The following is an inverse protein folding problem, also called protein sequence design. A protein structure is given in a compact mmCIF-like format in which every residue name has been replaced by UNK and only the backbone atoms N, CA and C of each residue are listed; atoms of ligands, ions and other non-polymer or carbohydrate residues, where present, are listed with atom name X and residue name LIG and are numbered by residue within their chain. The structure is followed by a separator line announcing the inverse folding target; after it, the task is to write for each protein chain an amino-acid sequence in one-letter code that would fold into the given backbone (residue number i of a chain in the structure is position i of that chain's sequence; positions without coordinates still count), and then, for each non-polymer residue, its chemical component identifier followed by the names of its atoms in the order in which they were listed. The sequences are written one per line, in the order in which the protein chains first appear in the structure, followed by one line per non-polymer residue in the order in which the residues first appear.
data_IF_720102624292
#
_entry.id   IF_720102624292
#
_cell.length_a   1.000
_cell.length_b   1.000
_cell.length_c   1.000
_cell.angle_alpha   90.00
_cell.angle_beta   90.00
_cell.angle_gamma   90.00
#
_symmetry.space_group_name_H-M   'P 1'
#
loop_
_entity.id
_entity.type
_entity.pdbx_description
1 polymer ?
#
# COMPACT_ATOMS: atom_id res chain seq x y z
N UNK A 1 22.69 -30.55 -14.87
CA UNK A 1 21.70 -31.41 -14.48
C UNK A 1 21.89 -32.20 -13.00
N UNK A 2 21.20 -31.94 -12.22
CA UNK A 2 21.12 -32.66 -10.86
C UNK A 2 19.90 -33.24 -10.51
N UNK A 3 19.58 -34.65 -10.57
CA UNK A 3 18.30 -35.26 -9.73
C UNK A 3 18.34 -35.72 -8.50
N UNK A 4 17.63 -34.67 -8.05
CA UNK A 4 17.17 -34.87 -6.56
C UNK A 4 16.68 -36.28 -6.26
N UNK A 5 17.12 -37.70 -5.74
CA UNK A 5 15.96 -39.03 -5.20
C UNK A 5 16.04 -38.76 -3.33
N UNK A 6 14.86 -39.23 -3.17
CA UNK A 6 14.33 -38.82 -1.86
C UNK A 6 15.45 -39.58 -0.80
N UNK A 7 15.36 -39.07 0.56
CA UNK A 7 15.77 -40.31 1.74
C UNK A 7 16.63 -39.79 2.23
N UNK A 8 17.34 -38.42 2.43
CA UNK A 8 18.88 -37.71 3.19
C UNK A 8 18.60 -36.07 3.09
N UNK A 9 17.32 -36.24 4.37
CA UNK A 9 17.17 -34.60 4.43
C UNK A 9 18.19 -33.83 5.60
N UNK A 10 19.18 -35.05 6.10
CA UNK A 10 19.92 -34.45 7.61
C UNK A 10 21.23 -34.38 7.13
N UNK A 11 21.92 -35.18 6.07
CA UNK A 11 23.25 -34.60 5.94
C UNK A 11 24.03 -33.51 5.16
N UNK A 12 22.86 -32.84 4.37
CA UNK A 12 22.88 -31.60 3.27
C UNK A 12 23.30 -30.65 3.79
N UNK A 13 22.55 -30.16 5.55
CA UNK A 13 22.97 -29.12 6.06
C UNK A 13 24.13 -28.66 6.82
N UNK A 14 24.71 -29.67 6.90
CA UNK A 14 26.17 -29.76 7.23
C UNK A 14 27.11 -29.59 6.20
N UNK A 15 26.65 -29.89 4.67
CA UNK A 15 27.65 -29.44 3.61
C UNK A 15 27.61 -28.12 2.99
N UNK A 16 26.07 -27.74 3.04
CA UNK A 16 25.65 -26.48 2.43
C UNK A 16 26.71 -25.50 3.17
N UNK A 17 26.44 -24.88 4.35
CA UNK A 17 28.07 -24.76 5.39
C UNK A 17 29.45 -24.41 4.64
N UNK A 18 29.88 -25.79 4.01
CA UNK A 18 31.09 -26.01 3.37
C UNK A 18 31.41 -25.78 1.88
N UNK A 19 29.91 -25.28 1.33
CA UNK A 19 30.67 -25.34 -0.06
C UNK A 19 30.45 -23.53 -0.07
N UNK A 20 29.94 -22.97 0.53
CA UNK A 20 30.01 -21.34 0.87
C UNK A 20 31.34 -20.82 1.04
N UNK A 21 32.32 -20.50 0.09
CA UNK A 21 33.41 -19.71 1.15
C UNK A 21 32.72 -18.46 1.31
N UNK A 22 33.33 -18.02 2.39
CA UNK A 22 33.05 -17.01 3.48
C UNK A 22 33.71 -15.90 2.84
N UNK A 23 33.35 -15.37 1.83
CA UNK A 23 33.75 -13.69 1.18
C UNK A 23 33.57 -12.75 2.52
N UNK A 24 34.48 -11.60 1.89
CA UNK A 24 34.41 -10.26 2.91
C UNK A 24 33.22 -9.64 2.72
N UNK A 25 32.23 -9.88 1.41
CA UNK A 25 31.42 -9.59 0.71
C UNK A 25 29.68 -10.19 0.90
N UNK A 26 28.95 -9.99 0.76
CA UNK A 26 27.76 -10.69 0.38
C UNK A 26 27.90 -10.99 -0.65
N UNK A 27 27.08 -12.01 -1.42
CA UNK A 27 27.13 -12.62 -2.70
C UNK A 27 25.64 -12.89 -3.09
N UNK A 28 25.55 -13.91 -4.36
CA UNK A 28 24.54 -13.96 -4.68
C UNK A 28 24.59 -14.99 -5.86
N UNK A 29 23.76 -16.47 -4.99
CA UNK A 29 23.91 -17.80 -5.96
C UNK A 29 22.30 -17.02 -6.81
N UNK A 30 22.63 -17.32 -7.99
CA UNK A 30 21.49 -17.31 -9.12
C UNK A 30 21.01 -18.84 -9.34
N UNK A 31 19.62 -18.90 -9.05
CA UNK A 31 18.98 -20.21 -9.68
C UNK A 31 18.71 -20.38 -11.33
N UNK A 32 19.41 -21.27 -12.40
CA UNK A 32 18.62 -21.70 -13.19
C UNK A 32 17.79 -21.47 -13.54
N UNK A 33 17.26 -22.52 -13.27
CA UNK A 33 15.91 -22.92 -13.66
C UNK A 33 14.69 -22.40 -13.23
N UNK A 34 14.63 -20.94 -11.67
CA UNK A 34 13.80 -20.40 -11.65
C UNK A 34 14.72 -19.09 -11.71
N UNK A 35 14.74 -18.03 -13.04
CA UNK A 35 15.01 -16.72 -13.37
C UNK A 35 14.79 -15.77 -12.36
N UNK A 36 15.54 -15.06 -11.27
CA UNK A 36 15.69 -14.32 -10.95
C UNK A 36 15.32 -14.54 -9.15
N UNK A 37 15.35 -16.16 -9.26
CA UNK A 37 15.33 -16.13 -7.61
C UNK A 37 17.09 -16.68 -7.19
N UNK A 38 17.08 -16.70 -5.88
CA UNK A 38 18.59 -15.29 -5.88
C UNK A 38 18.71 -16.22 -4.46
N UNK A 39 19.89 -16.82 -4.15
CA UNK A 39 20.32 -17.08 -2.81
C UNK A 39 21.07 -15.71 -2.34
N UNK A 40 21.01 -15.12 -1.25
CA UNK A 40 22.39 -14.04 -0.81
C UNK A 40 22.76 -14.73 0.29
N UNK A 41 24.32 -14.88 0.58
CA UNK A 41 25.35 -15.19 1.26
C UNK A 41 25.72 -14.30 1.90
N UNK A 42 25.37 -13.95 3.32
CA UNK A 42 26.22 -12.60 3.77
C UNK A 42 27.79 -12.92 4.65
N UNK A 43 28.51 -12.46 4.75
CA UNK A 43 30.00 -13.34 5.54
C UNK A 43 29.70 -13.48 6.60
N UNK A 44 28.90 -13.25 7.51
CA UNK A 44 28.25 -13.10 8.76
C UNK A 44 27.51 -14.28 8.82
N UNK A 45 27.24 -15.54 7.92
CA UNK A 45 26.62 -16.88 7.94
C UNK A 45 25.15 -16.68 7.68
N UNK A 46 24.67 -14.90 7.44
CA UNK A 46 23.03 -15.39 7.35
C UNK A 46 22.88 -15.43 5.77
N UNK A 47 22.31 -16.68 5.31
CA UNK A 47 21.24 -17.05 4.07
C UNK A 47 20.25 -16.81 3.89
N UNK A 48 19.85 -15.75 3.10
CA UNK A 48 18.25 -15.35 2.72
C UNK A 48 17.95 -15.63 1.21
N UNK A 49 16.44 -16.35 1.33
CA UNK A 49 15.89 -16.60 0.04
C UNK A 49 15.62 -15.31 -0.48
N UNK A 50 15.58 -15.14 -1.75
CA UNK A 50 14.99 -13.64 -2.76
C UNK A 50 14.80 -14.06 -4.07
N UNK A 51 13.64 -12.91 -4.43
CA UNK A 51 13.19 -12.60 -5.59
C UNK A 51 13.91 -11.35 -5.76
N UNK A 52 14.90 -11.30 -7.45
CA UNK A 52 14.94 -10.02 -8.32
C UNK A 52 14.15 -10.15 -9.76
N UNK A 53 13.55 -9.10 -9.59
CA UNK A 53 12.60 -9.22 -10.33
C UNK A 53 12.20 -7.49 -10.83
N UNK A 54 11.57 -7.14 -12.32
CA UNK A 54 11.17 -5.68 -12.57
C UNK A 54 9.17 -6.17 -12.21
N UNK A 55 9.23 -4.83 -12.10
CA UNK A 55 7.41 -4.90 -12.21
C UNK A 55 7.07 -4.51 -13.21
N UNK A 56 6.13 -5.30 -14.10
CA UNK A 56 5.43 -4.97 -15.50
C UNK A 56 5.09 -3.09 -15.44
N UNK A 57 5.57 -2.74 -16.58
CA UNK A 57 5.63 -1.23 -16.89
C UNK A 57 5.73 -0.41 -15.52
N UNK A 58 6.87 -1.45 -14.76
CA UNK A 58 7.73 0.04 -14.00
C UNK A 58 9.19 0.14 -14.28
N UNK A 59 10.11 0.87 -13.60
CA UNK A 59 11.20 1.42 -13.53
C UNK A 59 12.51 0.11 -13.23
N UNK A 60 13.52 0.26 -12.76
CA UNK A 60 14.12 -0.47 -11.61
C UNK A 60 13.72 -1.91 -11.07
N UNK A 61 14.50 -2.69 -11.28
CA UNK A 61 14.63 -4.10 -10.52
C UNK A 61 13.93 -3.92 -9.22
N UNK A 62 13.59 -4.61 -8.80
CA UNK A 62 12.84 -5.28 -7.07
C UNK A 62 13.80 -5.94 -6.40
N UNK A 63 14.25 -5.77 -5.01
CA UNK A 63 14.73 -7.33 -4.49
C UNK A 63 13.75 -7.41 -3.14
N UNK A 64 12.95 -8.90 -3.11
CA UNK A 64 12.09 -9.00 -2.76
C UNK A 64 12.59 -10.49 -1.22
N UNK A 65 12.96 -9.91 -0.26
CA UNK A 65 13.41 -10.99 0.48
C UNK A 65 12.14 -12.22 1.21
N UNK A 66 12.58 -12.83 0.72
CA UNK A 66 11.51 -14.23 1.48
C UNK A 66 11.51 -14.75 2.89
N UNK A 67 12.89 -14.78 3.24
CA UNK A 67 13.28 -15.18 4.68
C UNK A 67 14.21 -15.98 4.41
N UNK A 68 15.03 -16.51 5.99
CA UNK A 68 16.11 -16.69 5.86
C UNK A 68 16.23 -18.85 6.00
N UNK A 69 17.28 -18.86 5.47
CA UNK A 69 17.29 -20.83 5.77
C UNK A 69 17.03 -21.17 6.92
N UNK A 70 17.24 -20.60 7.78
CA UNK A 70 16.48 -20.68 9.40
C UNK A 70 14.61 -20.75 9.24
N UNK A 71 14.41 -19.83 8.55
CA UNK A 71 13.17 -19.53 8.39
C UNK A 71 11.98 -20.20 7.69
N UNK A 72 12.51 -21.01 6.60
CA UNK A 72 12.08 -21.15 5.36
C UNK A 72 13.03 -22.37 4.39
N UNK A 73 12.25 -23.43 4.06
CA UNK A 73 12.53 -24.30 2.98
C UNK A 73 13.08 -23.66 2.13
N UNK A 74 13.61 -24.63 0.90
CA UNK A 74 14.27 -24.40 -0.59
C UNK A 74 12.51 -24.52 -1.20
N UNK A 75 12.04 -24.81 -1.32
CA UNK A 75 10.61 -25.55 -1.39
C UNK A 75 9.58 -24.34 -1.49
N UNK A 76 9.49 -23.69 0.06
CA UNK A 76 8.41 -23.17 -0.06
C UNK A 76 9.33 -21.46 -0.45
N UNK A 77 10.61 -21.40 -0.66
CA UNK A 77 10.85 -19.85 -1.12
C UNK A 77 11.00 -19.90 -2.34
N UNK A 78 10.82 -21.16 -3.04
CA UNK A 78 10.46 -21.49 -4.54
C UNK A 78 8.84 -21.07 -4.84
N UNK A 79 8.16 -21.38 -4.12
CA UNK A 79 6.86 -21.24 -4.16
C UNK A 79 6.76 -19.90 -4.00
N UNK A 80 7.32 -19.27 -2.87
CA UNK A 80 6.96 -17.46 -2.22
C UNK A 80 7.39 -16.76 -3.64
N UNK A 81 9.03 -17.18 -4.20
CA UNK A 81 9.13 -16.77 -5.51
C UNK A 81 8.29 -16.76 -6.51
N UNK A 82 7.84 -17.84 -7.43
CA UNK A 82 6.58 -17.49 -8.32
C UNK A 82 5.65 -16.82 -7.97
N UNK A 83 4.87 -17.43 -6.35
CA UNK A 83 4.21 -16.52 -6.04
C UNK A 83 4.54 -14.67 -6.23
N UNK A 84 5.73 -14.43 -5.99
CA UNK A 84 5.65 -12.99 -6.02
C UNK A 84 6.56 -12.39 -7.51
N UNK A 85 7.09 -13.66 -8.50
CA UNK A 85 7.02 -13.28 -9.82
C UNK A 85 5.36 -13.01 -10.63
N UNK A 86 4.49 -13.66 -10.37
CA UNK A 86 2.88 -12.93 -10.48
C UNK A 86 2.90 -11.85 -10.47
N UNK A 87 2.91 -11.30 -9.14
CA UNK A 87 2.57 -9.78 -9.15
C UNK A 87 3.56 -9.23 -9.66
N UNK A 88 4.85 -9.05 -9.45
CA UNK A 88 5.51 -8.22 -10.18
C UNK A 88 5.12 -8.15 -11.36
N UNK A 89 4.52 -9.30 -12.53
CA UNK A 89 4.12 -9.46 -13.44
C UNK A 89 2.88 -8.47 -13.90
N UNK A 90 2.29 -8.78 -12.89
CA UNK A 90 0.77 -7.99 -12.49
C UNK A 90 1.07 -6.29 -12.28
N UNK A 91 2.21 -5.99 -12.20
CA UNK A 91 2.32 -4.74 -11.69
C UNK A 91 2.27 -4.44 -10.69
N UNK A 92 2.27 -4.94 -9.35
CA UNK A 92 2.54 -5.21 -8.06
C UNK A 92 3.49 -5.13 -7.44
N UNK A 93 4.05 -4.45 -6.51
CA UNK A 93 5.19 -4.20 -5.76
C UNK A 93 4.82 -5.31 -4.46
N UNK A 94 5.49 -5.90 -4.36
CA UNK A 94 5.37 -7.04 -2.74
C UNK A 94 6.00 -6.24 -1.67
N UNK A 95 7.00 -5.84 -1.46
CA UNK A 95 8.15 -4.91 -0.41
C UNK A 95 6.80 -4.01 -0.34
N UNK A 96 5.88 -3.12 -1.22
CA UNK A 96 5.02 -2.08 -1.07
C UNK A 96 4.10 -2.44 -0.18
N UNK A 97 3.37 -3.46 -0.78
CA UNK A 97 2.25 -4.12 -0.02
C UNK A 97 2.50 -4.96 1.49
N UNK A 98 4.15 -5.06 1.43
CA UNK A 98 4.05 -5.38 2.74
C UNK A 98 4.39 -4.32 3.80
N UNK A 99 5.20 -3.48 3.56
CA UNK A 99 4.85 -2.14 4.12
C UNK A 99 3.76 -1.37 4.59
N UNK A 100 2.76 -1.57 3.21
CA UNK A 100 1.16 -1.07 3.66
C UNK A 100 0.67 -1.40 4.62
N UNK A 101 0.87 -3.02 4.86
CA UNK A 101 0.13 -3.77 5.81
C UNK A 101 0.82 -3.75 6.97
N UNK A 102 2.09 -3.40 7.81
CA UNK A 102 2.55 -2.58 8.21
C UNK A 102 2.28 -1.51 9.33
N UNK A 103 1.81 -0.52 7.97
CA UNK A 103 1.48 0.93 8.30
C UNK A 103 -0.27 0.42 8.66
N UNK A 104 -0.50 0.06 8.03
CA UNK A 104 -2.33 -0.27 8.05
C UNK A 104 -2.30 -0.71 10.05
N UNK A 105 -1.72 -1.82 9.79
CA UNK A 105 -1.91 -2.78 11.76
C UNK A 105 -1.37 -0.80 12.49
N UNK A 106 -0.55 -0.32 12.51
CA UNK A 106 0.14 0.53 13.49
C UNK A 106 -0.77 2.02 13.25
N UNK A 107 -1.21 2.27 12.24
CA UNK A 107 -2.17 3.74 11.96
C UNK A 107 -3.52 3.33 12.67
N UNK A 108 -3.80 2.03 12.04
CA UNK A 108 -5.61 1.55 11.44
C UNK A 108 -5.90 2.37 10.44
N UNK A 109 -7.38 1.97 9.93
CA UNK A 109 -7.74 2.47 8.92
C UNK A 109 -8.85 3.45 8.60
N UNK A 110 -9.04 4.21 9.79
CA UNK A 110 -10.11 4.81 9.63
C UNK A 110 -9.68 5.89 8.98
N UNK A 111 -11.09 6.72 8.41
CA UNK A 111 -10.22 8.15 7.67
C UNK A 111 -9.62 8.70 9.12
N UNK A 112 -10.22 9.25 9.99
CA UNK A 112 -9.48 10.03 11.09
C UNK A 112 -7.97 9.56 11.27
N UNK A 113 -7.43 8.56 11.09
CA UNK A 113 -6.17 7.96 11.85
C UNK A 113 -5.55 8.64 10.43
N UNK A 114 -5.66 8.40 9.13
CA UNK A 114 -4.95 8.80 8.39
C UNK A 114 -5.33 10.16 8.27
N UNK A 115 -6.56 11.01 8.41
CA UNK A 115 -6.22 12.09 8.07
C UNK A 115 -5.38 12.95 9.09
N UNK A 116 -5.08 12.65 10.29
CA UNK A 116 -4.55 13.04 11.12
C UNK A 116 -2.43 12.47 11.43
N UNK A 117 -2.44 11.66 10.78
CA UNK A 117 -1.09 11.65 10.22
C UNK A 117 -1.06 12.23 8.68
N UNK A 118 -1.74 12.62 7.92
CA UNK A 118 -1.47 13.55 7.27
C UNK A 118 -1.20 15.00 7.17
N UNK A 119 -1.85 15.36 7.96
CA UNK A 119 -1.82 16.57 8.83
C UNK A 119 -0.26 16.66 9.30
N UNK A 120 -0.01 15.69 10.53
CA UNK A 120 1.22 15.69 11.02
C UNK A 120 1.93 15.54 10.24
N UNK A 121 2.39 14.65 9.24
CA UNK A 121 3.39 14.76 7.67
C UNK A 121 3.50 16.25 7.53
N UNK A 122 2.55 16.79 6.98
CA UNK A 122 2.48 18.30 6.33
C UNK A 122 2.98 19.39 7.30
N UNK A 123 2.77 19.35 9.06
CA UNK A 123 3.26 20.29 10.00
C UNK A 123 4.81 19.53 10.24
N UNK A 124 4.79 18.56 10.07
CA UNK A 124 6.77 18.31 10.26
C UNK A 124 7.41 18.60 8.84
N UNK A 125 6.94 18.69 7.89
CA UNK A 125 7.68 19.37 6.16
C UNK A 125 7.96 20.58 6.47
N UNK A 126 7.09 21.34 7.54
CA UNK A 126 6.71 22.57 7.41
C UNK A 126 5.71 23.09 6.24
N UNK A 127 4.72 22.33 5.72
CA UNK A 127 4.22 22.40 4.23
C UNK A 127 2.54 23.31 4.99
N UNK A 128 2.58 22.87 6.24
CA UNK A 128 1.32 23.77 6.83
C UNK A 128 2.00 24.13 7.88
N UNK A 129 1.66 25.29 8.40
CA UNK A 129 1.42 26.24 9.68
C UNK A 129 0.69 25.19 10.98
N UNK A 130 1.19 25.91 11.77
CA UNK A 130 0.43 24.86 13.15
C UNK A 130 -1.32 25.54 13.31
N UNK A 131 -1.75 26.63 12.88
CA UNK A 131 -2.58 26.97 12.94
C UNK A 131 -3.43 26.89 11.65
N UNK A 132 -2.76 26.45 10.83
CA UNK A 132 -3.50 25.79 9.52
C UNK A 132 -3.57 24.24 9.91
N UNK A 133 -2.68 23.69 10.57
CA UNK A 133 -2.90 22.52 10.47
C UNK A 133 -3.79 22.07 11.75
N UNK A 134 -4.01 22.91 12.83
CA UNK A 134 -5.29 22.51 13.91
C UNK A 134 -6.18 23.04 13.19
N UNK A 135 -6.54 23.89 12.54
CA UNK A 135 -8.07 24.35 11.89
C UNK A 135 -8.58 23.27 11.04
N UNK A 136 -7.56 22.33 9.93
CA UNK A 136 -7.60 21.08 9.69
C UNK A 136 -8.15 20.19 9.90
N UNK A 137 -7.65 20.07 11.86
CA UNK A 137 -8.26 19.31 12.57
C UNK A 137 -9.52 19.58 13.27
N UNK A 138 -9.70 20.41 13.50
CA UNK A 138 -10.82 20.92 14.13
C UNK A 138 -12.23 21.18 13.13
N UNK A 139 -11.83 21.87 12.67
CA UNK A 139 -12.84 22.30 11.35
C UNK A 139 -13.38 21.34 9.90
N UNK A 140 -12.21 21.29 9.31
CA UNK A 140 -12.44 19.99 8.39
C UNK A 140 -12.59 18.90 8.66
N UNK A 141 -12.14 18.07 9.42
CA UNK A 141 -12.11 16.55 9.86
C UNK A 141 -12.88 16.64 10.93
N UNK A 142 -12.75 16.83 12.09
CA UNK A 142 -13.53 16.76 13.58
C UNK A 142 -15.21 17.85 13.16
N UNK A 143 -15.38 18.67 12.75
CA UNK A 143 -16.28 18.99 12.30
C UNK A 143 -17.50 18.59 10.65
N UNK A 144 -16.38 18.78 9.57
CA UNK A 144 -17.54 18.69 8.50
C UNK A 144 -17.52 17.55 8.04
N UNK A 145 -15.86 16.62 8.07
CA UNK A 145 -15.81 15.14 8.09
C UNK A 145 -16.41 14.16 9.21
N UNK A 146 -17.40 14.51 10.31
CA UNK A 146 -17.79 13.92 11.47
C UNK A 146 -18.27 12.53 11.01
N UNK A 147 -19.40 12.48 9.98
CA UNK A 147 -19.70 11.31 9.63
C UNK A 147 -19.21 10.11 9.06
N UNK A 148 -18.16 10.64 8.45
CA UNK A 148 -16.68 9.89 7.62
C UNK A 148 -15.50 9.33 8.61
N UNK A 149 -15.47 9.50 9.95
CA UNK A 149 -14.04 9.51 10.73
C UNK A 149 -13.97 8.18 10.88
N UNK A 150 -15.02 7.66 11.77
CA UNK A 150 -14.53 6.18 12.20
C UNK A 150 -14.61 5.03 10.44
N UNK A 151 -15.36 5.51 9.27
CA UNK A 151 -15.35 4.42 8.39
C UNK A 151 -13.94 4.39 8.09
N UNK A 152 -13.68 3.13 7.36
CA UNK A 152 -12.37 2.33 7.22
C UNK A 152 -12.45 3.54 5.73
N UNK A 153 -11.07 3.39 5.52
CA UNK A 153 -11.07 4.26 4.28
C UNK A 153 -11.66 3.87 3.23
N UNK A 154 -11.14 2.75 3.07
CA UNK A 154 -11.42 1.35 1.72
C UNK A 154 -12.89 1.32 1.55
N UNK A 155 -13.72 1.53 2.77
CA UNK A 155 -15.44 1.43 2.70
C UNK A 155 -16.08 3.05 2.12
N UNK A 156 -15.39 3.91 2.39
CA UNK A 156 -16.01 5.10 1.58
C UNK A 156 -16.31 4.94 -0.05
N UNK A 157 -16.95 5.02 -0.41
CA UNK A 157 -17.42 5.35 -2.02
C UNK A 157 -17.89 6.47 -2.18
N UNK A 158 -17.45 6.36 -3.70
CA UNK A 158 -17.91 7.66 -4.24
C UNK A 158 -19.56 8.10 -3.52
N UNK A 159 -20.52 7.55 -3.87
CA UNK A 159 -21.86 7.37 -3.44
C UNK A 159 -22.20 8.21 -2.03
N UNK A 160 -21.49 7.57 -0.77
CA UNK A 160 -21.49 7.82 0.36
C UNK A 160 -20.76 9.68 0.19
N UNK A 161 -20.02 9.99 -0.65
CA UNK A 161 -19.24 11.25 -0.49
C UNK A 161 -20.14 12.20 -0.96
N UNK A 162 -20.65 12.19 -2.26
CA UNK A 162 -22.32 12.54 -2.72
C UNK A 162 -22.76 13.16 -1.82
N UNK A 163 -23.31 11.95 -0.56
CA UNK A 163 -24.44 11.89 0.29
C UNK A 163 -24.09 13.27 1.09
N UNK A 164 -22.70 12.60 1.58
CA UNK A 164 -22.20 13.92 2.48
C UNK A 164 -21.95 15.25 2.00
N UNK A 165 -21.65 15.39 1.09
CA UNK A 165 -21.23 16.46 -0.22
C UNK A 165 -23.01 17.37 0.23
N UNK A 166 -24.10 16.23 0.15
CA UNK A 166 -25.45 16.86 -0.58
C UNK A 166 -26.11 17.70 0.78
N UNK A 167 -25.30 16.88 1.87
CA UNK A 167 -25.93 17.39 3.58
C UNK A 167 -25.11 18.57 4.04
N UNK A 168 -24.22 19.15 3.02
CA UNK A 168 -23.94 20.23 3.04
C UNK A 168 -24.02 21.67 1.99
N UNK A 169 -25.02 21.36 1.65
CA UNK A 169 -25.48 22.33 0.62
C UNK A 169 -25.69 24.02 1.18
N UNK A 170 -26.04 23.75 2.39
CA UNK A 170 -25.92 25.52 3.02
C UNK A 170 -25.00 26.02 2.95
N UNK A 171 -23.74 25.06 3.29
CA UNK A 171 -22.20 25.75 3.33
C UNK A 171 -21.81 25.27 2.04
N UNK A 172 -21.83 25.73 1.29
CA UNK A 172 -21.26 24.87 -0.31
C UNK A 172 -19.52 25.52 -0.32
N UNK A 173 -19.19 26.78 0.34
CA UNK A 173 -17.58 26.83 0.44
C UNK A 173 -16.86 25.82 1.42
N UNK A 174 -17.46 25.63 2.86
CA UNK A 174 -17.19 25.07 3.34
C UNK A 174 -17.13 23.22 2.65
N UNK A 175 -18.54 22.74 2.34
CA UNK A 175 -17.67 21.26 1.67
C UNK A 175 -17.11 21.32 0.55
N UNK A 176 -16.68 22.31 -0.41
CA UNK A 176 -15.68 22.71 -1.08
C UNK A 176 -14.17 22.54 -0.49
N UNK A 177 -14.05 22.84 0.73
CA UNK A 177 -12.91 23.03 1.06
C UNK A 177 -12.48 21.66 2.18
N UNK A 178 -13.50 20.80 2.54
CA UNK A 178 -13.56 19.68 3.53
C UNK A 178 -13.52 18.65 1.95
N UNK A 179 -14.16 18.69 0.81
CA UNK A 179 -13.92 17.48 -0.13
C UNK A 179 -12.36 17.69 -0.32
N UNK A 180 -11.85 19.25 -0.74
CA UNK A 180 -9.96 19.37 -1.26
C UNK A 180 -9.64 18.47 -0.19
N UNK A 181 -9.76 18.93 1.06
CA UNK A 181 -9.21 17.91 2.49
C UNK A 181 -9.07 16.32 1.93
N UNK A 182 -10.26 15.71 2.14
CA UNK A 182 -10.21 14.56 1.40
C UNK A 182 -9.62 14.44 0.48
N UNK A 183 -9.82 14.80 -0.85
CA UNK A 183 -9.42 14.00 -1.67
C UNK A 183 -7.66 14.17 -1.24
N UNK A 184 -7.33 14.92 -0.81
CA UNK A 184 -5.89 14.61 -0.42
C UNK A 184 -5.39 14.00 0.50
N UNK A 185 -6.21 13.62 0.93
CA UNK A 185 -6.06 12.19 2.59
C UNK A 185 -6.24 11.34 1.69
N UNK A 186 -7.26 11.20 0.56
CA UNK A 186 -7.31 10.02 -0.01
C UNK A 186 -5.38 9.90 -0.78
N UNK A 187 -5.12 10.86 -1.41
CA UNK A 187 -4.19 10.83 -2.33
C UNK A 187 -2.66 10.34 -1.26
N UNK A 188 -2.66 10.64 0.03
CA UNK A 188 -2.00 10.78 0.68
C UNK A 188 -1.95 8.72 1.28
N UNK A 189 -3.16 8.72 1.37
CA UNK A 189 -3.47 7.26 1.69
C UNK A 189 -2.85 5.92 0.44
N UNK A 190 -2.99 6.77 -0.54
CA UNK A 190 -2.62 6.04 -1.91
C UNK A 190 -1.10 5.84 -2.16
N UNK A 191 -0.17 7.22 -1.90
CA UNK A 191 0.97 7.03 -1.62
C UNK A 191 1.86 6.28 -0.76
N UNK A 192 0.92 6.00 0.09
CA UNK A 192 0.83 4.64 1.26
C UNK A 192 1.28 3.37 0.66
N UNK A 193 0.24 3.23 -0.04
CA UNK A 193 -0.09 1.89 -0.64
C UNK A 193 -1.50 1.77 0.25
N UNK A 194 -1.81 2.19 0.91
CA UNK A 194 -3.17 1.97 2.22
C UNK A 194 -4.22 1.21 1.50
N UNK A 195 -4.53 2.05 0.32
CA UNK A 195 -6.38 1.93 -0.65
C UNK A 195 -5.37 1.57 -1.95
N UNK A 196 -6.02 1.41 -3.23
CA UNK A 196 -5.80 1.02 -4.71
C UNK A 196 -5.70 2.23 -5.25
N UNK A 197 -5.04 2.49 -6.18
CA UNK A 197 -5.03 3.25 -7.56
C UNK A 197 -6.50 4.27 -7.85
N UNK A 198 -6.94 2.76 -7.91
CA UNK A 198 -8.59 2.89 -8.57
C UNK A 198 -9.24 3.48 -7.56
N UNK A 199 -9.08 2.75 -6.34
CA UNK A 199 -9.82 3.66 -5.31
C UNK A 199 -10.35 5.12 -4.82
N UNK A 200 -9.53 5.81 -5.48
CA UNK A 200 -10.13 7.49 -5.57
C UNK A 200 -11.17 7.65 -5.71
N UNK A 201 -12.21 8.04 -4.95
CA UNK A 201 -13.19 8.82 -5.76
C UNK A 201 -13.05 9.93 -6.10
N UNK A 202 -12.66 9.73 -7.01
CA UNK A 202 -12.33 11.23 -7.75
C UNK A 202 -13.46 11.90 -8.27
N UNK A 203 -13.68 12.50 -7.53
CA UNK A 203 -15.32 13.77 -7.40
C UNK A 203 -14.71 15.17 -7.83
N UNK A 204 -14.69 15.56 -9.19
CA UNK A 204 -14.23 16.80 -9.58
C UNK A 204 -15.45 17.22 -9.13
N UNK A 205 -15.50 18.71 -8.69
CA UNK A 205 -16.44 19.42 -8.06
C UNK A 205 -17.52 19.88 -9.52
N UNK A 206 -16.71 19.05 -10.81
CA UNK A 206 -18.09 19.49 -11.72
C UNK A 206 -18.36 18.21 -12.38
N UNK A 207 -18.52 16.85 -11.50
CA UNK A 207 -19.51 15.63 -11.37
C UNK A 207 -20.64 15.75 -10.42
N UNK A 208 -20.40 16.57 -9.39
CA UNK A 208 -21.11 16.75 -8.32
C UNK A 208 -22.36 17.90 -8.87
N UNK A 209 -21.92 19.14 -8.81
CA UNK A 209 -22.92 20.06 -10.02
C UNK A 209 -24.14 19.39 -11.24
N UNK A 210 -24.05 18.32 -11.60
CA UNK A 210 -25.05 17.51 -12.56
C UNK A 210 -25.84 16.75 -11.94
N UNK A 211 -25.02 16.05 -10.71
CA UNK A 211 -26.03 15.64 -10.33
C UNK A 211 -27.10 15.56 -9.53
N UNK A 212 -27.13 17.22 -8.51
CA UNK A 212 -27.89 18.08 -7.90
C UNK A 212 -29.15 18.13 -8.93
N UNK A 213 -29.06 18.55 -10.04
CA UNK A 213 -29.55 19.29 -10.97
C UNK A 213 -30.42 18.18 -11.39
N UNK A 214 -30.51 16.70 -11.49
CA UNK A 214 -30.93 15.80 -12.21
C UNK A 214 -32.21 15.07 -10.83
N UNK A 215 -31.52 15.37 -9.34
CA UNK A 215 -32.81 15.15 -8.60
C UNK A 215 -34.12 16.16 -8.38
N UNK A 216 -33.78 17.28 -8.27
CA UNK A 216 -34.79 18.49 -8.32
C UNK A 216 -36.19 18.29 -9.55
N UNK A 217 -35.69 17.47 -10.46
CA UNK A 217 -37.12 17.11 -11.72
C UNK A 217 -37.53 15.98 -11.22
N UNK A 218 -37.14 15.00 -10.22
CA UNK A 218 -37.75 13.87 -10.20
C UNK A 218 -38.86 13.97 -9.08
N UNK A 219 -38.78 15.29 -8.10
CA UNK A 219 -39.70 15.59 -7.15
C UNK A 219 -40.89 16.23 -7.50
N UNK A 220 -41.02 16.87 -8.66
CA UNK A 220 -41.79 18.05 -8.96
C UNK A 220 -43.18 17.25 -9.87
N UNK A 221 -43.22 15.65 -10.49
CA UNK A 221 -44.10 15.33 -11.21
C UNK A 221 -44.97 14.17 -10.55
N UNK A 222 -45.21 14.55 -9.17
CA UNK A 222 -46.50 13.36 -8.78
C UNK A 222 -47.52 14.56 -7.94
N UNK A 223 -48.18 15.29 -8.72
CA UNK A 223 -49.53 15.62 -8.34
C UNK A 223 -50.46 14.58 -8.51
#
# INVERSE_FOLDING_TARGET
MLYINDSRKSKYYSQINRLFRVKTQPYFIKSINYPGFRIKVNPKGRISFITYGRIHFGGNPRTITHGTTKSLSVDEAISKHIQCIRLLEQGKDPNLMKKSKNKQYSMGLSLENIAMQFIFDKEQKREYSKNYADQCKTYLLKNKLQPLLNKNINQISTELIIEWYKSLEETPTAANNALQFLSSVFSYAQTLNLIDKKLKPCISNTQIKPNLSSHKERSTNRS
#
